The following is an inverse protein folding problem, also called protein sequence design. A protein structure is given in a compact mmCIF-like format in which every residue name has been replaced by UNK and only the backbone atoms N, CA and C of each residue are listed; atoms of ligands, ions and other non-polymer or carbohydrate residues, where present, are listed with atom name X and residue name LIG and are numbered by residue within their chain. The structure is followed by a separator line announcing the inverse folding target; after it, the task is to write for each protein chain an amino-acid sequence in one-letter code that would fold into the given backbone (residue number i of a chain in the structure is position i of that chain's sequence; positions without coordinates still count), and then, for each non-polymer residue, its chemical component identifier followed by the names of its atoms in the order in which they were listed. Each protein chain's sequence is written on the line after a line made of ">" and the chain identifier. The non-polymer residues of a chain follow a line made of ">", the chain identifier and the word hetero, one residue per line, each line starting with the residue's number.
data_IF_695214336374
#
_entry.id   IF_695214336374
#
_cell.length_a   1.000
_cell.length_b   1.000
_cell.length_c   1.000
_cell.angle_alpha   90.00
_cell.angle_beta   90.00
_cell.angle_gamma   90.00
#
_symmetry.space_group_name_H-M   'P 1'
#
loop_
_entity.id
_entity.type
_entity.pdbx_description
1 polymer ?
#
# COMPACT_ATOMS: atom_id res chain seq x y z
N UNK A 1 -4.51 -6.78 37.99
CA UNK A 1 -3.27 -7.31 37.89
C UNK A 1 -3.30 -7.04 36.40
N UNK A 2 -2.76 -6.06 36.04
CA UNK A 2 -1.93 -5.69 34.73
C UNK A 2 -0.62 -5.51 34.33
N UNK A 3 -0.77 -6.65 33.16
CA UNK A 3 0.04 -7.01 32.66
C UNK A 3 1.35 -5.77 32.31
N UNK A 4 2.16 -5.17 32.75
CA UNK A 4 3.27 -4.62 32.54
C UNK A 4 4.24 -4.69 31.97
N UNK A 5 4.10 -5.46 30.54
CA UNK A 5 5.36 -6.24 30.31
C UNK A 5 6.31 -5.09 29.27
N UNK A 6 6.15 -4.13 29.02
CA UNK A 6 7.30 -3.13 28.11
C UNK A 6 7.69 -2.54 28.81
N UNK A 7 8.49 -2.48 30.38
CA UNK A 7 8.79 -1.02 31.14
C UNK A 7 9.91 -1.71 31.61
N UNK A 8 10.92 -2.57 31.05
CA UNK A 8 12.07 -2.91 32.13
C UNK A 8 13.48 -2.57 31.30
N UNK A 9 13.61 -2.57 29.75
CA UNK A 9 14.56 -2.98 28.78
C UNK A 9 14.76 -1.77 27.96
N UNK A 10 13.85 -0.67 27.91
CA UNK A 10 14.11 0.21 26.80
C UNK A 10 13.19 2.06 27.54
N UNK A 11 14.43 2.54 28.15
CA UNK A 11 13.72 3.43 29.09
C UNK A 11 13.57 4.63 28.25
N UNK A 12 14.27 5.05 26.84
CA UNK A 12 14.15 6.40 26.15
C UNK A 12 12.37 5.91 24.92
N UNK A 13 11.95 5.06 25.22
CA UNK A 13 10.89 4.83 24.37
C UNK A 13 9.43 5.07 25.16
N UNK A 14 9.25 5.18 26.18
CA UNK A 14 8.25 5.26 27.05
C UNK A 14 7.22 6.31 26.28
N UNK A 15 7.88 7.69 26.58
CA UNK A 15 7.24 9.06 26.10
C UNK A 15 6.90 9.05 24.25
N UNK A 16 7.29 7.81 23.36
CA UNK A 16 7.12 8.03 22.31
C UNK A 16 6.01 6.95 21.78
N UNK A 17 5.77 8.06 20.46
CA UNK A 17 4.74 6.72 19.91
C UNK A 17 5.40 5.62 18.89
N UNK A 18 5.25 4.68 18.94
CA UNK A 18 5.47 3.53 18.38
C UNK A 18 5.17 3.35 16.87
N UNK A 19 5.82 3.51 15.71
CA UNK A 19 5.67 3.21 14.48
C UNK A 19 5.98 2.03 13.38
N UNK A 20 5.96 0.96 13.63
CA UNK A 20 6.34 -0.02 13.34
C UNK A 20 5.94 -0.09 11.55
N UNK A 21 7.34 -0.53 11.66
CA UNK A 21 7.70 -0.88 9.56
C UNK A 21 8.49 -2.30 9.14
N UNK A 22 7.92 -2.75 8.03
CA UNK A 22 8.48 -4.38 7.78
C UNK A 22 9.91 -3.98 7.87
N UNK A 23 10.40 -5.19 8.54
CA UNK A 23 11.95 -4.96 8.92
C UNK A 23 12.78 -5.76 7.80
N UNK A 24 11.85 -6.43 6.60
CA UNK A 24 12.68 -7.14 5.16
C UNK A 24 11.70 -7.41 4.30
N UNK A 25 12.00 -7.37 3.33
CA UNK A 25 11.56 -8.33 2.25
C UNK A 25 11.49 -7.21 1.14
N UNK A 26 10.36 -7.63 0.26
CA UNK A 26 9.63 -6.42 -0.81
C UNK A 26 9.46 -4.69 -0.59
N UNK A 27 8.52 -5.17 0.86
CA UNK A 27 8.31 -3.38 1.25
C UNK A 27 9.09 -2.38 1.90
N UNK A 28 10.17 -2.99 2.35
CA UNK A 28 11.13 -2.60 2.95
C UNK A 28 11.75 -0.93 2.44
N UNK A 29 12.47 -1.33 1.59
CA UNK A 29 12.94 -0.09 0.76
C UNK A 29 12.02 1.32 0.00
N UNK A 30 10.39 0.50 0.05
CA UNK A 30 9.38 1.14 -0.20
C UNK A 30 8.82 2.57 1.08
N UNK A 31 9.13 1.17 2.06
CA UNK A 31 8.95 2.03 3.37
C UNK A 31 10.31 2.80 3.89
N UNK A 32 11.25 2.84 3.91
CA UNK A 32 12.55 3.39 3.97
C UNK A 32 11.95 5.06 3.54
N UNK A 33 11.89 4.80 1.84
CA UNK A 33 11.86 5.75 0.79
C UNK A 33 10.86 6.59 1.57
N UNK A 34 9.67 6.18 2.11
CA UNK A 34 8.40 6.93 2.27
C UNK A 34 8.98 7.59 3.48
N UNK A 35 9.45 6.83 4.68
CA UNK A 35 9.84 7.53 5.99
C UNK A 35 10.70 8.83 5.67
N UNK A 36 11.67 9.17 4.68
CA UNK A 36 12.47 9.96 4.45
C UNK A 36 11.76 10.79 3.62
N UNK A 37 10.60 10.79 2.50
CA UNK A 37 9.88 11.74 2.17
C UNK A 37 9.22 12.38 2.74
N UNK A 38 8.71 12.16 4.40
CA UNK A 38 7.71 12.31 5.23
C UNK A 38 8.85 13.16 5.97
N UNK A 39 9.84 12.93 6.32
CA UNK A 39 10.69 13.90 7.17
C UNK A 39 11.18 13.24 8.24
N UNK A 40 10.99 11.84 8.66
CA UNK A 40 11.40 11.38 9.98
C UNK A 40 12.68 10.75 9.23
N UNK A 41 13.38 11.48 10.58
CA UNK A 41 15.34 11.15 10.44
C UNK A 41 15.54 10.22 11.33
N UNK A 42 16.03 9.02 11.19
CA UNK A 42 16.92 8.22 12.19
C UNK A 42 17.62 7.63 11.47
N UNK A 43 18.42 7.09 12.39
CA UNK A 43 19.77 5.72 12.20
C UNK A 43 19.55 4.39 13.11
N UNK A 44 19.03 3.68 12.13
CA UNK A 44 19.12 2.10 12.26
C UNK A 44 20.79 1.35 12.43
N UNK A 45 20.69 0.88 13.95
CA UNK A 45 22.20 0.42 13.68
C UNK A 45 21.63 -1.03 13.16
N UNK A 46 22.60 -1.69 12.61
CA UNK A 46 22.47 -3.17 12.37
C UNK A 46 22.39 -4.13 13.44
N UNK A 47 21.23 -4.88 12.73
CA UNK A 47 20.94 -5.89 14.19
C UNK A 47 19.63 -5.20 14.59
N UNK A 48 19.79 -4.16 15.06
CA UNK A 48 18.39 -3.45 16.10
C UNK A 48 17.24 -3.43 15.61
N UNK A 49 16.38 -3.43 16.27
CA UNK A 49 14.98 -3.69 15.91
C UNK A 49 14.02 -2.66 16.09
N UNK A 50 15.20 -1.80 16.85
CA UNK A 50 14.41 0.11 17.16
C UNK A 50 15.56 0.91 16.46
N UNK A 51 14.63 2.00 16.12
CA UNK A 51 15.44 3.44 15.70
C UNK A 51 14.98 4.21 16.43
N UNK A 52 15.53 5.47 17.32
CA UNK A 52 15.25 6.33 17.64
C UNK A 52 15.02 7.36 16.96
N UNK A 53 13.76 8.54 16.20
CA UNK A 53 13.17 9.73 15.13
C UNK A 53 14.04 10.92 15.89
N UNK A 54 15.13 11.09 15.34
CA UNK A 54 15.94 11.94 15.91
C UNK A 54 15.24 13.67 15.97
N UNK A 55 14.05 14.02 15.07
CA UNK A 55 13.12 15.52 14.87
C UNK A 55 12.26 15.30 15.37
N UNK A 56 10.97 13.98 15.71
CA UNK A 56 9.79 13.93 16.31
C UNK A 56 10.13 12.57 17.67
N UNK A 57 8.68 13.05 18.43
CA UNK A 57 8.78 12.14 19.36
C UNK A 57 8.20 10.63 19.07
N UNK A 58 8.95 9.80 17.91
CA UNK A 58 8.28 8.58 17.49
C UNK A 58 9.79 7.69 17.97
N UNK A 59 9.45 6.18 18.01
CA UNK A 59 10.46 5.38 17.44
C UNK A 59 9.88 4.26 16.54
N UNK A 60 10.84 4.41 15.61
CA UNK A 60 10.66 3.18 14.82
C UNK A 60 10.63 1.95 15.10
N UNK A 61 9.90 0.78 15.03
CA UNK A 61 9.90 -0.08 14.87
C UNK A 61 10.01 -1.51 14.06
N UNK A 62 11.07 -2.09 13.81
CA UNK A 62 11.19 -2.92 12.68
C UNK A 62 10.48 -4.75 12.81
N UNK A 63 9.53 -4.93 12.21
CA UNK A 63 8.53 -5.92 12.75
C UNK A 63 9.12 -6.83 10.98
N UNK A 64 8.91 -8.22 11.69
CA UNK A 64 7.92 -8.60 10.62
C UNK A 64 6.84 -8.44 9.86
N UNK A 65 6.47 -8.06 8.70
CA UNK A 65 4.78 -7.49 8.00
C UNK A 65 3.95 -8.09 8.44
N UNK A 66 3.86 -9.41 8.71
CA UNK A 66 2.79 -10.31 8.94
C UNK A 66 2.36 -9.70 10.34
N UNK A 67 3.13 -9.41 11.27
CA UNK A 67 3.21 -9.01 12.79
C UNK A 67 2.01 -8.09 13.16
N UNK A 68 2.62 -6.94 12.23
CA UNK A 68 2.49 -5.20 12.27
C UNK A 68 0.78 -5.15 12.60
N UNK A 69 0.15 -5.89 11.93
CA UNK A 69 -1.43 -5.71 12.04
C UNK A 69 -2.17 -5.92 13.42
N UNK A 70 -1.25 -7.36 13.76
CA UNK A 70 -1.78 -7.83 15.25
C UNK A 70 -1.19 -6.63 16.25
N UNK A 71 0.27 -6.50 16.61
CA UNK A 71 0.49 -5.60 17.34
C UNK A 71 -0.14 -4.00 17.37
N UNK A 72 -0.83 -3.61 16.31
CA UNK A 72 -1.77 -2.49 16.03
C UNK A 72 -2.38 -2.62 16.89
N UNK A 73 -3.51 -3.88 16.15
CA UNK A 73 -4.62 -4.28 16.87
C UNK A 73 -4.92 -4.14 18.47
N UNK A 74 -3.49 -5.01 19.18
CA UNK A 74 -3.44 -5.07 20.65
C UNK A 74 -2.97 -4.08 20.94
N UNK A 75 -2.75 -2.64 20.42
CA UNK A 75 -2.39 -1.48 20.75
C UNK A 75 -0.86 -1.61 21.78
N UNK A 76 -0.28 -2.74 21.16
CA UNK A 76 1.09 -2.69 20.99
C UNK A 76 2.09 -1.48 20.86
N UNK A 77 1.87 -1.14 19.37
CA UNK A 77 2.32 -0.11 18.57
C UNK A 77 0.95 0.58 18.12
N UNK A 78 1.08 1.92 18.10
CA UNK A 78 0.59 3.16 17.80
C UNK A 78 -0.09 3.43 16.65
N UNK A 79 1.44 3.01 15.69
CA UNK A 79 0.97 3.45 14.21
C UNK A 79 2.21 2.34 13.02
N UNK A 80 1.62 1.72 12.11
CA UNK A 80 1.98 0.82 11.14
C UNK A 80 1.65 0.93 9.77
N UNK A 81 3.24 0.18 8.83
CA UNK A 81 2.91 0.21 7.77
C UNK A 81 3.15 -1.42 7.22
N UNK A 82 1.80 -1.94 6.85
CA UNK A 82 1.80 -3.52 6.32
C UNK A 82 0.64 -3.59 5.06
N UNK A 83 0.31 -5.07 4.57
CA UNK A 83 -0.23 -5.16 3.73
C UNK A 83 -1.90 -5.37 3.99
N UNK A 84 -2.87 -4.56 2.98
CA UNK A 84 -4.45 -5.02 3.36
C UNK A 84 -4.51 -6.26 3.47
N UNK A 85 -3.90 -7.44 3.13
CA UNK A 85 -4.00 -9.04 3.16
C UNK A 85 -3.57 -9.39 4.68
N UNK A 86 -2.84 -9.07 5.81
CA UNK A 86 -1.94 -9.30 6.45
C UNK A 86 -3.43 -8.56 7.60
N UNK A 87 -3.77 -7.26 7.60
CA UNK A 87 -5.07 -7.13 8.11
C UNK A 87 -6.39 -8.26 8.07
N UNK A 88 -6.61 -8.34 6.96
CA UNK A 88 -7.96 -9.17 6.57
C UNK A 88 -7.34 -10.39 7.44
N UNK A 89 -6.48 -11.26 6.86
CA UNK A 89 -5.52 -12.73 7.76
C UNK A 89 -5.52 -12.38 9.22
N UNK A 90 -5.15 -11.93 9.76
CA UNK A 90 -4.90 -11.74 11.03
C UNK A 90 -6.06 -11.26 11.76
N UNK A 91 -7.17 -11.01 10.90
CA UNK A 91 -8.60 -11.02 11.63
C UNK A 91 -8.57 -9.79 12.89
N UNK A 92 -8.22 -8.80 12.47
CA UNK A 92 -8.01 -7.62 13.02
C UNK A 92 -8.45 -5.98 12.81
N UNK A 93 -9.33 -6.42 11.48
CA UNK A 93 -10.16 -5.30 10.49
C UNK A 93 -10.88 -4.41 12.11
N UNK A 94 -11.73 -4.98 12.84
CA UNK A 94 -12.07 -4.47 14.11
C UNK A 94 -11.51 -3.57 14.81
N UNK A 95 -10.24 -3.61 14.98
CA UNK A 95 -9.62 -3.00 16.34
C UNK A 95 -7.82 -1.96 15.35
N UNK A 96 -8.37 -1.90 14.22
CA UNK A 96 -7.33 -1.05 13.34
C UNK A 96 -7.63 0.21 12.15
N UNK A 97 -7.63 0.70 12.24
CA UNK A 97 -8.41 1.94 11.49
C UNK A 97 -7.22 1.79 10.23
N UNK A 98 -7.53 1.29 9.03
CA UNK A 98 -7.06 2.48 7.91
C UNK A 98 -6.76 3.86 7.49
N UNK A 99 -5.93 4.45 7.60
CA UNK A 99 -5.32 5.92 7.42
C UNK A 99 -5.38 6.03 6.00
N UNK A 100 -4.70 5.39 5.09
CA UNK A 100 -4.14 5.65 3.44
C UNK A 100 -3.31 4.47 3.05
N UNK A 101 -4.20 4.40 1.72
CA UNK A 101 -3.28 3.56 1.05
C UNK A 101 -2.50 3.95 0.49
N UNK A 102 -0.91 3.14 0.76
CA UNK A 102 0.22 3.97 -0.08
C UNK A 102 0.81 3.67 -1.45
N UNK A 103 -0.17 3.03 -2.27
CA UNK A 103 -0.27 2.95 -3.80
C UNK A 103 1.16 1.87 -4.00
N UNK A 104 1.70 0.96 -3.27
CA UNK A 104 2.70 0.04 -3.51
C UNK A 104 2.82 -1.06 -2.37
N UNK A 105 3.39 -2.37 -3.19
CA UNK A 105 3.41 -3.41 -3.05
C UNK A 105 2.05 -4.47 -3.39
N UNK A 106 1.45 -3.94 -4.68
CA UNK A 106 -0.01 -4.15 -4.91
C UNK A 106 0.26 -5.74 -5.58
N UNK A 107 -0.55 -6.25 -5.25
CA UNK A 107 -0.77 -7.64 -5.23
C UNK A 107 -2.14 -8.16 -5.54
N UNK A 108 -2.24 -9.37 -5.50
CA UNK A 108 -3.82 -9.80 -5.67
C UNK A 108 -3.71 -11.81 -4.90
N UNK A 109 -3.89 -11.83 -3.88
CA UNK A 109 -4.03 -13.38 -3.19
C UNK A 109 -5.04 -14.18 -4.01
N UNK A 110 -4.84 -15.08 -4.79
CA UNK A 110 -5.03 -16.17 -5.95
C UNK A 110 -5.28 -17.47 -5.37
N UNK A 111 -6.36 -18.23 -5.73
CA UNK A 111 -6.26 -19.62 -5.89
C UNK A 111 -6.04 -19.68 -7.23
N UNK A 112 -4.43 -20.79 -7.35
CA UNK A 112 -4.10 -20.82 -8.32
C UNK A 112 -4.17 -22.95 -8.44
N UNK A 113 -4.05 -23.21 -9.53
CA UNK A 113 -3.74 -25.16 -9.63
C UNK A 113 -2.66 -25.36 -10.66
N UNK A 114 -2.65 -26.51 -10.71
CA UNK A 114 -1.81 -26.78 -11.72
C UNK A 114 -2.21 -26.56 -13.53
N UNK A 115 -1.59 -26.01 -14.13
CA UNK A 115 -1.70 -25.90 -15.68
C UNK A 115 -1.93 -27.31 -16.43
N UNK A 116 -1.23 -28.32 -16.31
CA UNK A 116 -1.87 -29.66 -16.78
C UNK A 116 -3.01 -29.87 -16.13
N UNK A 117 -3.86 -29.78 -15.29
CA UNK A 117 -5.36 -30.26 -15.19
C UNK A 117 -6.16 -28.71 -15.52
N UNK A 118 -6.40 -29.24 -16.89
CA UNK A 118 -7.44 -28.45 -17.64
C UNK A 118 -8.77 -28.82 -16.96
N UNK A 119 -9.05 -29.71 -16.19
CA UNK A 119 -10.28 -29.98 -15.72
C UNK A 119 -11.19 -29.05 -14.49
N UNK A 120 -9.70 -28.00 -14.15
CA UNK A 120 -9.95 -27.39 -13.09
C UNK A 120 -9.65 -25.90 -13.44
N UNK A 121 -11.07 -25.41 -13.66
CA UNK A 121 -11.38 -24.01 -14.54
C UNK A 121 -11.44 -22.85 -13.37
N UNK A 122 -11.92 -23.30 -12.41
CA UNK A 122 -12.63 -22.03 -11.40
C UNK A 122 -12.40 -22.87 -9.40
N UNK A 123 -12.54 -21.74 -9.14
CA UNK A 123 -11.80 -21.92 -7.37
C UNK A 123 -13.39 -23.18 -6.52
N UNK A 124 -14.32 -23.51 -7.44
CA UNK A 124 -15.35 -24.22 -7.00
C UNK A 124 -14.87 -25.60 -7.69
N UNK A 125 -14.14 -25.93 -8.55
CA UNK A 125 -13.97 -26.77 -8.91
C UNK A 125 -12.87 -27.84 -7.60
N UNK A 126 -12.12 -26.64 -6.92
CA UNK A 126 -11.08 -27.53 -5.98
C UNK A 126 -12.50 -27.65 -4.85
N UNK A 127 -13.87 -27.37 -4.63
CA UNK A 127 -14.43 -27.64 -2.96
C UNK A 127 -14.05 -28.85 -2.81
N UNK A 128 -13.99 -29.65 -1.18
CA UNK A 128 -13.45 -31.07 -0.77
C UNK A 128 -12.07 -31.35 -0.98
N UNK A 129 -11.11 -30.25 -2.16
CA UNK A 129 -9.63 -31.00 -1.92
C UNK A 129 -8.90 -30.06 -1.21
N UNK A 130 -7.58 -30.33 -1.14
CA UNK A 130 -6.56 -30.08 -0.32
C UNK A 130 -5.86 -28.75 -0.94
N UNK A 131 -6.10 -27.69 -0.36
CA UNK A 131 -5.60 -26.71 -0.29
C UNK A 131 -4.48 -26.00 0.48
N UNK A 132 -3.62 -25.67 0.31
CA UNK A 132 -2.08 -25.15 1.06
C UNK A 132 -1.85 -23.32 0.92
N UNK A 133 -1.77 -22.77 2.09
CA UNK A 133 -1.59 -21.73 1.97
C UNK A 133 -0.41 -21.03 3.24
N UNK A 134 -0.26 -19.75 2.83
CA UNK A 134 0.54 -19.48 4.30
C UNK A 134 -1.08 -17.85 4.58
N UNK A 135 -2.44 -18.13 4.26
CA UNK A 135 -3.51 -17.12 4.36
C UNK A 135 -5.07 -18.11 4.86
N UNK A 136 -4.81 -18.96 5.73
CA UNK A 136 -5.74 -19.68 6.09
C UNK A 136 -6.77 -19.29 6.28
N UNK A 137 -6.66 -18.23 7.30
CA UNK A 137 -8.55 -17.52 7.29
C UNK A 137 -8.93 -16.72 6.48
N UNK A 138 -8.10 -16.58 5.32
CA UNK A 138 -8.82 -15.43 3.83
C UNK A 138 -9.22 -16.93 2.76
N UNK A 139 -8.73 -17.95 3.28
CA UNK A 139 -8.71 -19.02 2.35
C UNK A 139 -9.80 -19.50 2.76
N UNK A 140 -10.04 -20.03 3.92
CA UNK A 140 -11.27 -20.96 4.45
C UNK A 140 -12.50 -20.05 4.43
N UNK A 141 -12.29 -18.39 4.81
CA UNK A 141 -13.51 -18.07 4.57
C UNK A 141 -13.86 -17.90 2.91
N UNK A 142 -13.15 -17.84 1.86
CA UNK A 142 -13.43 -18.11 0.51
C UNK A 142 -14.23 -19.46 -0.06
N UNK A 143 -13.72 -20.38 0.94
CA UNK A 143 -14.01 -21.45 0.63
C UNK A 143 -15.15 -21.64 0.68
N UNK A 144 -15.53 -21.65 2.78
CA UNK A 144 -17.11 -21.76 2.89
C UNK A 144 -17.88 -20.78 2.00
N UNK A 145 -17.51 -19.80 1.62
CA UNK A 145 -18.27 -19.08 0.74
C UNK A 145 -18.98 -19.74 -0.97
N UNK A 146 -17.73 -20.29 -1.08
CA UNK A 146 -17.81 -21.30 -2.23
C UNK A 146 -18.78 -22.42 -2.05
N UNK A 147 -18.43 -23.01 -0.82
CA UNK A 147 -19.39 -24.17 -0.68
C UNK A 147 -21.12 -23.96 -0.20
N UNK A 148 -21.21 -22.35 0.18
CA UNK A 148 -22.15 -22.33 0.97
C UNK A 148 -22.64 -22.71 2.60
N UNK A 149 -21.76 -23.52 2.89
CA UNK A 149 -21.33 -23.65 4.66
C UNK A 149 -20.48 -22.46 5.68
N UNK A 150 -20.54 -23.10 6.61
CA UNK A 150 -19.25 -21.90 7.62
C UNK A 150 -18.78 -22.77 7.72
N UNK A 151 -17.27 -21.90 8.07
CA UNK A 151 -16.04 -22.31 8.01
C UNK A 151 -15.76 -23.91 8.98
N UNK A 152 -16.39 -24.15 10.31
CA UNK A 152 -16.86 -25.23 10.82
C UNK A 152 -17.23 -26.84 10.15
N UNK A 153 -17.90 -26.37 8.62
CA UNK A 153 -18.79 -27.30 7.89
C UNK A 153 -17.92 -27.83 7.01
N UNK A 154 -17.12 -26.79 6.30
CA UNK A 154 -16.33 -26.89 5.27
C UNK A 154 -15.78 -28.22 5.11
N UNK A 155 -15.76 -28.88 3.47
CA UNK A 155 -15.19 -30.44 3.07
C UNK A 155 -13.66 -29.62 2.93
N UNK A 156 -13.21 -28.51 2.21
CA UNK A 156 -12.39 -27.96 1.70
C UNK A 156 -10.93 -28.13 3.01
N UNK A 157 -9.98 -28.91 2.36
CA UNK A 157 -8.89 -28.97 3.01
C UNK A 157 -7.92 -27.82 3.27
N UNK A 158 -8.17 -26.90 3.81
CA UNK A 158 -6.93 -26.21 4.19
C UNK A 158 -5.83 -26.04 5.33
N UNK A 159 -4.70 -26.00 4.70
CA UNK A 159 -3.22 -26.37 5.60
C UNK A 159 -2.74 -24.96 5.89
N UNK A 160 -1.78 -24.97 6.67
CA UNK A 160 -0.70 -23.90 6.67
C UNK A 160 0.02 -24.62 6.11
N UNK A 161 0.97 -23.03 5.08
CA UNK A 161 2.19 -23.83 4.83
C UNK A 161 2.95 -21.93 4.51
N UNK A 162 4.58 -22.13 5.08
CA UNK A 162 4.67 -20.87 5.78
C UNK A 162 5.60 -20.59 4.45
N UNK A 163 6.00 -21.09 3.32
CA UNK A 163 7.31 -21.07 2.23
C UNK A 163 7.41 -21.94 1.26
N UNK A 164 7.93 -21.30 0.19
CA UNK A 164 7.78 -22.64 -0.88
C UNK A 164 6.07 -23.07 -1.45
N UNK A 165 5.08 -22.12 -1.41
CA UNK A 165 3.94 -22.74 -1.50
C UNK A 165 3.73 -23.51 -3.00
N UNK A 166 4.41 -22.57 -4.39
CA UNK A 166 4.43 -22.92 -5.02
C UNK A 166 5.04 -24.14 -5.63
N UNK A 167 5.42 -25.01 -4.64
CA UNK A 167 6.05 -26.16 -4.78
C UNK A 167 5.29 -27.51 -4.27
N UNK A 168 3.95 -27.19 -3.61
CA UNK A 168 3.46 -28.07 -2.77
C UNK A 168 2.51 -28.81 -3.65
N UNK A 169 1.86 -28.45 -5.11
CA UNK A 169 0.96 -29.28 -5.91
C UNK A 169 1.70 -30.26 -7.02
N UNK A 170 3.71 -29.93 -6.97
CA UNK A 170 4.39 -31.10 -7.42
C UNK A 170 4.75 -31.54 -6.32
N UNK A 171 5.18 -31.38 -5.78
CA UNK A 171 5.01 -32.86 -4.60
C UNK A 171 3.82 -33.16 -4.35
N UNK A 172 2.54 -32.97 -4.53
CA UNK A 172 1.73 -33.87 -3.97
C UNK A 172 0.79 -33.79 -2.91
N UNK A 173 1.46 -32.31 -2.25
CA UNK A 173 1.09 -32.15 -0.59
C UNK A 173 -0.22 -31.45 -1.02
N UNK A 174 -1.06 -30.77 -2.29
CA UNK A 174 -2.24 -30.12 -2.53
C UNK A 174 -2.57 -30.62 -3.76
N UNK A 175 -3.90 -30.16 -4.13
CA UNK A 175 -4.66 -29.97 -4.83
C UNK A 175 -4.78 -28.61 -5.92
N UNK A 176 -4.18 -27.50 -4.90
CA UNK A 176 -4.73 -26.07 -5.46
C UNK A 176 -3.90 -25.29 -4.10
N UNK A 177 -3.33 -24.06 -4.58
CA UNK A 177 -3.17 -22.92 -3.39
C UNK A 177 -3.57 -22.05 -3.67
N UNK A 178 -2.93 -21.11 -2.46
CA UNK A 178 -3.79 -20.01 -2.72
C UNK A 178 -2.34 -19.14 -1.78
N UNK A 179 -1.75 -18.55 -2.49
CA UNK A 179 -0.85 -17.44 -2.20
C UNK A 179 -0.92 -15.67 -2.92
N UNK A 180 0.35 -14.94 -2.65
CA UNK A 180 -0.19 -13.67 -3.38
C UNK A 180 0.77 -13.40 -4.63
N UNK A 181 0.31 -13.01 -5.74
CA UNK A 181 0.49 -12.71 -6.80
C UNK A 181 0.97 -11.55 -7.42
N UNK A 182 2.31 -10.91 -7.42
CA UNK A 182 2.27 -9.44 -8.52
C UNK A 182 2.10 -9.95 -10.06
N UNK A 183 3.43 -9.83 -10.15
CA UNK A 183 3.53 -10.28 -11.96
C UNK A 183 3.07 -11.90 -12.23
N UNK A 184 3.16 -13.01 -11.76
CA UNK A 184 2.74 -14.20 -11.96
C UNK A 184 4.12 -15.01 -12.51
N UNK A 185 4.97 -14.30 -12.50
CA UNK A 185 6.16 -15.06 -13.24
C UNK A 185 6.34 -16.53 -12.59
N UNK A 186 6.83 -16.54 -11.27
CA UNK A 186 7.29 -17.77 -10.41
C UNK A 186 6.34 -18.37 -10.41
N UNK A 187 4.97 -18.17 -10.30
CA UNK A 187 3.45 -18.99 -10.27
C UNK A 187 4.00 -20.07 -11.67
N UNK A 188 3.99 -19.09 -12.90
CA UNK A 188 4.14 -19.67 -14.15
C UNK A 188 5.16 -20.52 -14.01
N UNK A 189 6.47 -20.30 -13.47
CA UNK A 189 7.38 -21.00 -13.71
C UNK A 189 6.93 -22.34 -12.72
N UNK A 190 6.38 -22.33 -11.92
CA UNK A 190 6.21 -23.51 -11.14
C UNK A 190 5.12 -24.09 -11.34
N UNK A 191 4.49 -23.64 -12.70
CA UNK A 191 3.35 -24.72 -13.44
C UNK A 191 2.29 -24.41 -13.22
N UNK A 192 1.65 -23.52 -12.60
CA UNK A 192 0.70 -23.35 -11.84
C UNK A 192 -0.06 -21.71 -12.78
N UNK A 193 -1.11 -22.18 -12.64
CA UNK A 193 -2.51 -20.56 -13.11
C UNK A 193 -3.46 -20.53 -12.26
N UNK A 194 -3.39 -18.92 -12.17
CA UNK A 194 -4.38 -18.53 -11.24
C UNK A 194 -5.84 -19.21 -11.82
N UNK A 195 -6.94 -19.17 -11.15
CA UNK A 195 -8.38 -19.96 -11.04
C UNK A 195 -9.46 -18.60 -10.54
N UNK A 196 -9.07 -17.67 -9.55
CA UNK A 196 -9.47 -17.08 -9.14
C UNK A 196 -9.12 -16.07 -8.02
N UNK A 197 -9.38 -14.45 -7.50
CA UNK A 197 -8.64 -13.56 -7.17
C UNK A 197 -10.12 -13.34 -5.81
N UNK A 198 -9.32 -13.97 -4.76
CA UNK A 198 -9.77 -13.65 -3.11
C UNK A 198 -9.25 -12.34 -2.76
N UNK A 199 -8.37 -11.38 -2.38
CA UNK A 199 -8.10 -9.78 -2.66
C UNK A 199 -7.01 -9.53 -3.37
N UNK A 200 -7.50 -8.61 -3.85
CA UNK A 200 -7.09 -7.12 -4.14
C UNK A 200 -5.93 -6.23 -3.01
N UNK A 201 -4.91 -6.60 -2.95
CA UNK A 201 -3.70 -5.82 -2.17
C UNK A 201 -2.57 -4.80 -2.36
N UNK A 202 -2.96 -4.18 -1.34
CA UNK A 202 -1.39 -2.85 -1.55
C UNK A 202 -1.34 -2.78 0.07
N UNK A 203 0.13 -2.20 0.26
CA UNK A 203 0.62 -1.41 1.05
C UNK A 203 -0.31 -0.48 1.67
N UNK A 204 -0.74 -0.52 3.70
CA UNK A 204 -1.57 0.59 4.04
C UNK A 204 -0.73 0.92 4.82
N UNK A 205 -0.65 2.30 5.28
CA UNK A 205 -0.63 2.87 6.67
C UNK A 205 -2.08 2.88 7.95
N UNK A 206 -1.63 2.25 9.30
CA UNK A 206 -2.88 2.15 10.15
C UNK A 206 -2.21 2.23 11.33
N UNK A 207 -3.53 2.86 11.89
CA UNK A 207 -3.44 2.72 13.08
C UNK A 207 -4.47 2.20 14.58
N UNK A 208 -4.27 1.73 15.84
CA UNK A 208 -5.32 1.45 16.58
C UNK A 208 -6.70 2.20 16.30
N UNK A 209 -7.49 1.43 17.02
CA UNK A 209 -9.10 2.30 16.97
C UNK A 209 -9.06 3.37 18.41
N UNK A 210 -8.39 3.25 18.98
CA UNK A 210 -8.04 3.73 20.14
C UNK A 210 -6.69 4.32 20.44
N UNK A 211 -6.58 5.52 19.63
CA UNK A 211 -5.21 5.88 19.46
C UNK A 211 -4.74 7.18 20.81
N UNK A 212 -3.53 6.32 21.21
CA UNK A 212 -2.90 6.94 22.32
C UNK A 212 -2.50 8.43 21.81
N UNK A 213 -1.88 8.26 20.21
CA UNK A 213 -1.01 9.99 19.83
C UNK A 213 -1.59 10.82 18.89
N UNK A 214 -3.22 10.88 19.01
CA UNK A 214 -4.18 11.18 17.61
C UNK A 214 -3.54 12.15 16.98
N UNK A 215 -3.46 13.05 17.22
CA UNK A 215 -2.37 14.42 17.27
C UNK A 215 -1.29 14.34 15.83
N UNK A 216 -0.79 13.46 16.56
CA UNK A 216 1.00 12.96 16.11
C UNK A 216 0.51 11.88 14.70
N UNK A 217 -0.37 11.09 14.99
CA UNK A 217 -0.87 10.15 13.86
C UNK A 217 -1.87 11.23 12.39
N UNK A 218 -2.04 11.87 12.92
CA UNK A 218 -2.64 12.86 11.80
C UNK A 218 -1.67 13.93 11.42
N UNK A 219 -0.48 14.23 12.20
CA UNK A 219 0.23 14.74 11.31
C UNK A 219 1.35 13.92 10.21
N UNK A 220 1.64 12.46 11.00
CA UNK A 220 2.32 11.61 10.13
C UNK A 220 1.42 11.14 8.95
N UNK A 221 -0.03 10.90 8.93
CA UNK A 221 -1.51 10.69 7.57
C UNK A 221 -0.73 11.61 6.68
N UNK A 222 -1.77 12.91 7.00
CA UNK A 222 -1.00 14.33 6.24
C UNK A 222 0.37 14.60 5.38
N UNK A 223 1.46 13.98 6.44
CA UNK A 223 2.67 13.92 5.57
C UNK A 223 2.19 12.81 4.57
N UNK A 224 1.97 12.09 5.00
CA UNK A 224 2.03 10.58 3.57
C UNK A 224 1.33 10.96 2.60
N UNK A 225 -0.10 11.43 2.55
CA UNK A 225 -0.48 11.85 1.59
C UNK A 225 -0.20 13.09 0.98
N UNK A 226 0.64 13.79 1.38
CA UNK A 226 0.96 14.64 0.64
C UNK A 226 2.28 14.29 -0.27
N UNK A 227 3.28 13.04 0.06
CA UNK A 227 3.94 12.65 -0.33
C UNK A 227 3.32 11.37 -1.47
N UNK A 228 2.32 11.21 -1.21
CA UNK A 228 1.30 10.58 -2.39
C UNK A 228 1.08 11.13 -3.17
N UNK A 229 0.68 12.25 -2.88
CA UNK A 229 0.22 13.18 -4.00
C UNK A 229 1.08 13.74 -4.93
N UNK A 230 1.98 14.04 -4.49
CA UNK A 230 3.69 14.65 -5.64
C UNK A 230 4.02 13.12 -6.37
N UNK A 231 4.00 12.34 -6.07
CA UNK A 231 3.82 10.91 -6.86
C UNK A 231 2.60 11.05 -8.48
N UNK A 232 1.69 11.20 -7.75
CA UNK A 232 0.80 11.15 -9.07
C UNK A 232 0.67 12.26 -9.56
N UNK A 233 0.72 13.65 -9.06
CA UNK A 233 0.80 14.86 -9.93
C UNK A 233 2.56 15.66 -10.44
N UNK A 234 2.54 16.44 -11.61
CA UNK A 234 3.44 17.44 -12.11
C UNK A 234 2.80 18.52 -11.52
N UNK A 235 3.65 19.59 -11.39
CA UNK A 235 3.46 21.10 -12.00
C UNK A 235 3.85 21.52 -13.43
N UNK A 236 2.98 21.77 -13.87
CA UNK A 236 3.26 22.16 -15.37
C UNK A 236 2.85 23.65 -15.13
N UNK A 237 3.69 24.32 -16.09
CA UNK A 237 4.16 25.81 -16.04
C UNK A 237 3.82 26.17 -17.95
N UNK A 238 3.36 27.03 -18.27
CA UNK A 238 3.31 27.44 -19.80
C UNK A 238 2.98 28.85 -20.23
N UNK A 239 3.55 29.14 -20.87
CA UNK A 239 3.02 30.69 -21.50
C UNK A 239 1.91 30.83 -22.56
N UNK A 240 0.78 31.50 -22.70
CA UNK A 240 -0.58 31.42 -23.37
C UNK A 240 -0.63 33.05 -23.65
N UNK A 241 -1.46 33.07 -24.77
CA UNK A 241 -2.01 34.29 -24.92
C UNK A 241 -3.28 34.59 -23.74
N UNK A 242 -3.60 35.33 -23.82
CA UNK A 242 -4.79 35.71 -22.46
C UNK A 242 -6.49 35.49 -23.48
N UNK A 243 -6.34 35.75 -24.15
CA UNK A 243 -7.33 35.25 -25.29
C UNK A 243 -7.68 34.13 -25.00
N UNK A 244 -6.90 32.83 -25.28
CA UNK A 244 -6.71 31.44 -25.26
C UNK A 244 -7.02 31.23 -23.84
N UNK A 245 -6.68 32.23 -22.79
CA UNK A 245 -6.78 31.35 -21.66
C UNK A 245 -8.10 30.54 -20.97
N UNK A 246 -8.90 30.91 -21.51
CA UNK A 246 -10.43 30.45 -21.00
C UNK A 246 -9.96 29.00 -21.80
N UNK A 247 -10.05 28.79 -23.22
CA UNK A 247 -9.69 27.15 -23.20
C UNK A 247 -8.62 26.62 -22.42
N UNK A 248 -7.52 26.93 -22.04
CA UNK A 248 -6.43 26.47 -21.62
C UNK A 248 -6.43 26.09 -20.47
N UNK A 249 -7.64 26.81 -19.61
CA UNK A 249 -8.07 26.48 -18.28
C UNK A 249 -9.32 25.32 -18.09
N UNK A 250 -10.04 24.84 -19.10
CA UNK A 250 -10.74 23.97 -19.64
C UNK A 250 -9.93 22.69 -19.41
N UNK A 251 -8.78 22.67 -20.45
CA UNK A 251 -8.16 21.41 -20.32
C UNK A 251 -6.81 20.72 -19.08
N UNK A 252 -6.78 22.33 -18.57
CA UNK A 252 -5.97 21.87 -17.40
C UNK A 252 -6.59 22.80 -16.01
N UNK A 253 -7.44 22.18 -15.39
CA UNK A 253 -8.23 23.01 -14.43
C UNK A 253 -7.44 23.09 -13.36
N UNK A 254 -6.65 22.48 -13.18
CA UNK A 254 -5.68 22.16 -11.55
C UNK A 254 -6.40 20.71 -10.70
N UNK A 255 -5.97 21.35 -9.42
CA UNK A 255 -7.06 20.53 -8.37
C UNK A 255 -8.00 21.59 -7.96
N UNK A 256 -7.70 22.71 -7.44
CA UNK A 256 -8.75 23.89 -7.39
C UNK A 256 -8.98 24.98 -8.23
N UNK A 257 -7.68 25.48 -8.73
CA UNK A 257 -7.71 26.36 -10.08
C UNK A 257 -6.42 26.83 -10.35
N UNK A 258 -5.71 26.79 -11.74
CA UNK A 258 -4.97 27.54 -12.02
C UNK A 258 -4.15 28.76 -11.59
N UNK A 259 -3.10 28.92 -11.25
CA UNK A 259 -2.33 30.31 -11.26
C UNK A 259 -1.98 30.74 -12.02
N UNK A 260 -2.05 32.14 -12.66
CA UNK A 260 -2.24 32.86 -13.60
C UNK A 260 -1.39 34.19 -12.94
N UNK A 261 -0.69 34.39 -13.71
CA UNK A 261 0.41 35.39 -13.55
C UNK A 261 0.73 36.35 -14.74
N UNK A 262 0.55 37.54 -14.73
CA UNK A 262 0.78 38.37 -15.81
C UNK A 262 2.00 38.86 -16.35
N UNK A 263 2.32 38.54 -17.83
CA UNK A 263 4.13 39.13 -18.06
C UNK A 263 3.90 40.26 -18.29
N UNK A 264 5.61 40.99 -18.96
CA UNK A 264 5.87 41.94 -19.25
C UNK A 264 5.25 42.37 -20.77
N UNK A 265 5.28 41.44 -21.11
CA UNK A 265 4.58 40.83 -23.20
C UNK A 265 3.44 41.15 -22.78
N UNK A 266 2.86 42.14 -24.45
CA UNK A 266 1.68 42.66 -24.03
C UNK A 266 0.65 41.19 -24.40
N UNK A 267 -0.44 41.32 -23.48
CA UNK A 267 -1.28 39.89 -23.73
C UNK A 267 -1.07 38.92 -23.58
N UNK A 268 0.08 38.55 -22.76
CA UNK A 268 0.42 37.31 -22.33
C UNK A 268 0.42 36.44 -21.02
N UNK A 269 0.23 35.78 -20.44
CA UNK A 269 0.04 35.10 -19.18
C UNK A 269 1.08 34.15 -18.80
N UNK A 270 1.80 33.80 -17.89
CA UNK A 270 1.91 32.82 -17.17
C UNK A 270 0.61 31.58 -16.56
N UNK A 271 0.82 30.54 -16.78
CA UNK A 271 0.27 29.67 -16.17
C UNK A 271 0.71 28.84 -15.29
N UNK A 272 0.75 28.25 -14.28
CA UNK A 272 1.18 27.19 -13.47
C UNK A 272 -0.29 26.20 -12.88
N UNK A 273 -0.03 25.22 -13.30
CA UNK A 273 -1.17 24.20 -12.74
C UNK A 273 -0.70 22.70 -12.66
N UNK A 274 -1.46 21.69 -11.67
CA UNK A 274 -0.76 20.64 -11.21
C UNK A 274 -1.88 19.75 -12.05
N UNK A 275 -0.77 18.97 -13.37
CA UNK A 275 -1.73 17.48 -13.80
C UNK A 275 -1.20 16.14 -13.16
N UNK A 276 -2.42 15.40 -13.29
CA UNK A 276 -1.86 14.47 -12.77
C UNK A 276 -0.89 13.59 -14.47
N UNK A 277 0.30 12.95 -13.86
CA UNK A 277 1.24 12.44 -14.54
C UNK A 277 0.70 11.31 -15.89
N UNK A 278 0.01 10.35 -15.17
CA UNK A 278 -0.93 9.48 -16.45
C UNK A 278 -1.43 10.82 -17.72
N UNK A 279 -1.72 11.67 -17.48
CA UNK A 279 -2.64 12.73 -18.30
C UNK A 279 -1.33 13.64 -19.13
N UNK A 280 -0.30 14.16 -18.70
CA UNK A 280 0.76 14.95 -19.01
C UNK A 280 0.76 15.16 -20.21
N UNK A 281 0.96 13.82 -20.73
CA UNK A 281 1.19 13.93 -22.66
C UNK A 281 0.24 14.65 -22.96
N UNK A 282 -0.70 14.26 -23.82
CA UNK A 282 -2.10 14.98 -23.83
C UNK A 282 -2.57 15.99 -23.51
N UNK A 283 -2.47 16.29 -22.41
CA UNK A 283 -2.67 17.47 -21.85
C UNK A 283 -1.86 18.63 -22.86
N UNK A 284 -0.19 18.52 -22.54
CA UNK A 284 0.97 18.86 -23.36
C UNK A 284 0.43 19.30 -24.91
N UNK A 285 0.18 18.55 -25.41
CA UNK A 285 -0.11 18.40 -26.76
C UNK A 285 -1.73 19.81 -26.77
N UNK A 286 -2.58 19.22 -26.07
CA UNK A 286 -3.64 20.15 -26.40
C UNK A 286 -3.30 21.52 -25.77
N UNK A 287 -2.63 21.78 -25.02
CA UNK A 287 -1.88 23.04 -24.68
C UNK A 287 -1.18 23.78 -25.72
N UNK A 288 -0.42 22.94 -26.76
CA UNK A 288 0.68 23.13 -27.41
C UNK A 288 -0.39 23.59 -28.51
N UNK A 289 -1.44 23.52 -29.09
CA UNK A 289 -2.41 23.46 -29.92
C UNK A 289 -3.59 24.10 -29.57
N UNK A 290 -3.75 25.01 -28.78
CA UNK A 290 -4.79 26.11 -28.57
C UNK A 290 -3.02 27.36 -28.08
N UNK A 291 -2.15 27.12 -28.50
CA UNK A 291 -1.36 27.93 -28.91
C UNK A 291 -0.33 28.29 -27.34
N UNK A 292 -0.30 27.67 -26.38
CA UNK A 292 0.72 27.53 -25.36
C UNK A 292 2.04 27.17 -25.87
N UNK A 293 3.03 28.13 -25.30
CA UNK A 293 4.85 27.86 -25.68
C UNK A 293 5.30 28.04 -24.50
N UNK A 294 6.70 27.28 -24.27
CA UNK A 294 7.26 27.37 -22.88
C UNK A 294 6.92 26.03 -21.98
N UNK A 295 6.38 24.83 -22.64
CA UNK A 295 5.59 24.33 -21.88
C UNK A 295 6.84 23.47 -20.71
N UNK A 296 6.99 23.57 -19.35
CA UNK A 296 7.79 23.01 -18.74
C UNK A 296 6.82 22.34 -17.25
N UNK A 297 7.69 21.22 -17.03
CA UNK A 297 7.32 20.42 -16.26
C UNK A 297 8.27 20.02 -14.86
N UNK A 298 7.60 20.71 -13.99
CA UNK A 298 8.37 20.56 -12.62
C UNK A 298 7.97 19.27 -11.37
N UNK A 299 9.03 18.11 -11.33
CA UNK A 299 8.42 17.31 -9.85
C UNK A 299 8.29 17.91 -8.75
N UNK A 300 7.12 17.27 -8.34
CA UNK A 300 6.96 17.76 -6.72
C UNK A 300 7.26 16.52 -5.68
N UNK A 301 8.03 17.20 -4.64
CA UNK A 301 8.72 16.09 -3.60
C UNK A 301 7.34 16.00 -2.18
N UNK A 302 6.65 17.20 -2.14
CA UNK A 302 6.00 16.71 -1.19
C UNK A 302 4.67 18.30 -1.63
N UNK A 303 3.25 17.90 -1.11
CA UNK A 303 2.36 18.78 -0.99
C UNK A 303 1.48 18.83 0.04
N UNK A 304 0.90 19.62 0.63
CA UNK A 304 0.14 19.37 1.76
C UNK A 304 -1.36 20.40 0.80
N UNK A 305 -2.68 19.24 2.13
CA UNK A 305 -3.66 19.87 1.58
C UNK A 305 -4.41 20.09 2.87
#
# INVERSE_FOLDING_TARGET
>A
MESSFINASLPDVADRMLFAVPKKGRLYDQCLNLLNHIGIEFHRKPRHDIALVSNMPIALVFLPAADIATYVAKGNIDLGITGLDIICESQTADDVAELTRLGFGKCKLQVQTPAINQSVTSARDLVGQRIVTSFVNLTKQRFAELEGVSIDRMKTQVRFVSGSVEAACGLGLADGIVDLVESGDTMRAAGLHAIDTILNTESVLITNCHQRFPKLVETIKQRVEGVLMARRYVLCQYNIKRESLERACVVASGRQAPTVTSLEAEDWVAVSVMIEKKELANKMDQLKEIGAIDILVLQIANART
#
